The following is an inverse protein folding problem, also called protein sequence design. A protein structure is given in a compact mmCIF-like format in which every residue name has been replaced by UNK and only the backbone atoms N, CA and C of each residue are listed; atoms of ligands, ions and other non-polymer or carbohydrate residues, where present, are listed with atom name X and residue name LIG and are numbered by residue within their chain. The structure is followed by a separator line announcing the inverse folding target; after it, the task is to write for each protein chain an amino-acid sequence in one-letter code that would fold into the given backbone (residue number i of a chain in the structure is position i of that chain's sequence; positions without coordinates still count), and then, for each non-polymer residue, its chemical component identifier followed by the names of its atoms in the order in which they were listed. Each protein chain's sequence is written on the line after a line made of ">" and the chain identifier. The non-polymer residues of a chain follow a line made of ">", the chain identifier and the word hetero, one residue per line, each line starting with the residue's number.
data_IF_489459852085
#
_entry.id   IF_489459852085
#
_cell.length_a   1.000
_cell.length_b   1.000
_cell.length_c   1.000
_cell.angle_alpha   90.00
_cell.angle_beta   90.00
_cell.angle_gamma   90.00
#
_symmetry.space_group_name_H-M   'P 1'
#
loop_
_entity.id
_entity.type
_entity.pdbx_description
1 polymer ?
#
# COMPACT_ATOMS: atom_id res chain seq x y z
N UNK A 1 2.09 3.00 15.96
CA UNK A 1 0.87 3.67 15.94
C UNK A 1 -0.04 2.85 16.59
N UNK A 2 -1.27 3.80 16.82
CA UNK A 2 -2.49 2.63 17.33
C UNK A 2 -3.05 2.43 16.37
N UNK A 3 -3.28 0.80 16.65
CA UNK A 3 -3.87 -0.04 15.84
C UNK A 3 -5.07 0.00 14.94
N UNK A 4 -6.31 0.53 15.81
CA UNK A 4 -7.03 0.68 15.19
C UNK A 4 -7.39 2.11 14.30
N UNK A 5 -6.22 2.88 14.24
CA UNK A 5 -5.90 3.96 13.38
C UNK A 5 -5.48 3.72 11.96
N UNK A 6 -5.32 1.86 11.40
CA UNK A 6 -4.31 1.58 10.51
C UNK A 6 -4.87 1.45 9.36
N UNK A 7 -6.32 1.70 9.15
CA UNK A 7 -7.08 1.91 8.22
C UNK A 7 -7.82 3.20 7.75
N UNK A 8 -7.25 4.28 8.73
CA UNK A 8 -8.26 5.51 8.61
C UNK A 8 -6.77 6.17 7.23
N UNK A 9 -8.09 6.45 6.41
CA UNK A 9 -7.86 7.19 4.99
C UNK A 9 -7.91 8.82 5.80
N UNK A 10 -6.82 9.22 5.50
CA UNK A 10 -6.90 10.88 5.88
C UNK A 10 -6.65 11.73 4.25
N UNK A 11 -7.91 12.65 4.26
CA UNK A 11 -7.89 13.30 3.49
C UNK A 11 -7.50 15.10 4.09
N UNK A 12 -7.04 15.53 2.52
CA UNK A 12 -6.07 16.56 2.81
C UNK A 12 -6.74 17.79 1.64
N UNK A 13 -7.15 18.94 2.10
CA UNK A 13 -7.67 19.71 0.63
C UNK A 13 -6.08 20.19 0.21
N UNK A 14 -5.50 20.04 -0.87
CA UNK A 14 -4.51 20.66 -1.71
C UNK A 14 -4.18 22.46 -1.36
N UNK A 15 -3.87 22.77 -0.99
CA UNK A 15 -3.09 24.13 -0.99
C UNK A 15 -1.79 24.77 -1.42
N UNK A 16 -1.07 25.58 -1.71
CA UNK A 16 0.07 25.98 -1.94
C UNK A 16 1.14 26.15 -1.51
N UNK A 17 1.89 25.69 -1.82
CA UNK A 17 3.45 24.78 -1.27
C UNK A 17 2.89 23.16 -1.72
N UNK A 18 4.09 22.49 -0.55
CA UNK A 18 4.44 21.21 -0.80
C UNK A 18 3.89 20.30 0.50
N UNK A 19 2.80 19.33 -0.06
CA UNK A 19 2.52 18.05 1.01
C UNK A 19 3.11 16.56 0.48
N UNK A 20 3.75 16.20 1.76
CA UNK A 20 4.56 15.22 1.54
C UNK A 20 4.20 14.22 2.76
N UNK A 21 4.29 12.63 1.97
CA UNK A 21 4.28 11.38 2.55
C UNK A 21 5.45 10.73 2.51
N UNK A 22 6.11 9.90 3.56
CA UNK A 22 7.03 8.98 3.24
C UNK A 22 7.63 8.38 4.39
N UNK A 23 8.37 7.26 3.91
CA UNK A 23 9.83 7.02 4.87
C UNK A 23 11.27 6.98 4.37
N UNK A 24 11.40 7.13 6.18
CA UNK A 24 13.08 7.24 6.22
C UNK A 24 13.38 5.93 6.99
N UNK A 25 12.55 4.59 7.17
CA UNK A 25 13.14 3.89 8.03
C UNK A 25 13.66 2.50 7.52
N UNK A 26 14.23 3.01 6.78
CA UNK A 26 14.77 1.53 5.77
C UNK A 26 13.81 0.80 5.08
N UNK A 27 12.62 0.64 5.25
CA UNK A 27 11.56 0.26 4.28
C UNK A 27 10.18 0.99 4.32
N UNK A 28 9.53 0.91 4.16
CA UNK A 28 8.13 1.30 3.31
C UNK A 28 7.41 1.98 4.83
N UNK A 29 7.64 1.17 5.40
CA UNK A 29 6.40 1.47 7.10
C UNK A 29 5.02 1.44 7.15
N UNK A 30 4.45 1.41 8.14
CA UNK A 30 3.21 1.12 8.45
C UNK A 30 2.46 2.40 8.90
N UNK A 31 3.46 3.40 9.02
CA UNK A 31 2.69 5.04 8.59
C UNK A 31 2.09 5.79 7.27
N UNK A 32 3.21 5.02 6.44
CA UNK A 32 2.69 5.91 5.45
C UNK A 32 3.16 4.93 3.98
N UNK A 33 2.24 3.79 3.51
CA UNK A 33 2.23 3.38 2.32
C UNK A 33 2.62 4.12 1.34
N UNK A 34 3.86 3.72 0.13
CA UNK A 34 4.09 4.30 -0.79
C UNK A 34 2.94 4.31 -2.27
N UNK A 35 1.99 4.57 -1.70
CA UNK A 35 0.76 5.01 -2.35
C UNK A 35 0.11 6.20 -1.80
N UNK A 36 -0.98 7.16 -2.89
CA UNK A 36 -1.63 8.50 -2.54
C UNK A 36 -2.70 8.62 -3.64
N UNK A 37 -3.48 9.09 -3.07
CA UNK A 37 -4.96 9.79 -4.23
C UNK A 37 -4.96 11.04 -4.39
N UNK A 38 -4.92 11.43 -5.70
CA UNK A 38 -5.90 12.87 -5.56
C UNK A 38 -7.37 12.70 -6.35
N UNK A 39 -8.12 13.03 -5.73
CA UNK A 39 -9.41 13.52 -6.13
C UNK A 39 -10.13 14.56 -6.47
N UNK A 40 -11.16 14.32 -7.33
CA UNK A 40 -11.78 15.53 -6.92
C UNK A 40 -12.76 16.05 -6.19
N UNK A 41 -12.91 17.15 -5.36
CA UNK A 41 -13.94 17.02 -3.96
C UNK A 41 -15.05 16.63 -4.20
N UNK A 42 -15.59 16.56 -5.50
CA UNK A 42 -17.12 15.85 -5.48
C UNK A 42 -16.91 14.22 -5.88
N UNK A 43 -15.58 13.50 -5.81
CA UNK A 43 -15.40 12.30 -6.41
C UNK A 43 -16.28 11.47 -5.43
N UNK A 44 -16.64 10.29 -5.57
CA UNK A 44 -17.08 9.67 -4.17
C UNK A 44 -16.54 8.27 -4.39
N UNK A 45 -17.03 7.29 -3.85
CA UNK A 45 -16.55 5.57 -3.81
C UNK A 45 -16.83 5.10 -5.56
N UNK A 46 -18.09 5.68 -5.49
CA UNK A 46 -18.42 4.84 -7.06
C UNK A 46 -18.65 5.56 -7.80
N UNK A 47 -18.09 6.69 -7.93
CA UNK A 47 -18.13 7.98 -8.96
C UNK A 47 -17.46 9.44 -9.03
N UNK A 48 -17.24 10.05 -9.96
CA UNK A 48 -16.28 11.15 -9.86
C UNK A 48 -14.60 11.15 -10.56
N UNK A 49 -13.92 11.58 -10.76
CA UNK A 49 -12.40 11.49 -10.88
C UNK A 49 -11.69 11.09 -10.19
N UNK A 50 -11.02 10.09 -10.07
CA UNK A 50 -9.54 9.79 -9.08
C UNK A 50 -8.64 9.53 -9.60
N UNK A 51 -7.06 9.93 -9.32
CA UNK A 51 -6.10 9.72 -10.21
C UNK A 51 -5.59 8.41 -8.58
N UNK A 52 -4.86 7.53 -8.63
CA UNK A 52 -3.77 7.09 -8.05
C UNK A 52 -2.57 6.90 -8.54
N UNK A 53 -1.70 7.10 -7.79
CA UNK A 53 0.02 7.10 -7.68
C UNK A 53 0.66 5.93 -6.61
N UNK A 54 1.02 5.11 -7.29
CA UNK A 54 1.65 3.85 -6.36
C UNK A 54 3.08 4.08 -6.79
N UNK A 55 4.28 3.52 -6.13
CA UNK A 55 5.35 3.39 -6.44
C UNK A 55 5.59 1.57 -5.79
N UNK A 56 6.33 0.92 -6.46
CA UNK A 56 6.47 -0.65 -6.78
C UNK A 56 7.67 -0.64 -5.82
N UNK A 57 7.71 -0.09 -4.46
CA UNK A 57 9.29 -0.19 -3.82
C UNK A 57 8.74 -0.08 -2.44
N UNK A 58 9.47 -0.92 -1.54
CA UNK A 58 9.44 -1.25 -0.55
C UNK A 58 10.47 -0.64 0.47
N UNK A 59 11.57 0.11 0.11
CA UNK A 59 12.32 0.69 0.99
C UNK A 59 12.32 2.06 1.20
N UNK A 60 12.85 3.43 1.55
CA UNK A 60 12.62 4.27 1.85
C UNK A 60 11.63 5.51 0.77
N UNK A 61 10.80 6.18 0.71
CA UNK A 61 10.42 6.67 -0.35
C UNK A 61 9.57 7.69 0.27
N UNK A 62 9.35 8.66 -0.65
CA UNK A 62 8.54 10.12 -0.81
C UNK A 62 7.54 10.26 -2.19
N UNK A 63 6.51 10.62 -1.25
CA UNK A 63 5.70 10.68 -2.41
C UNK A 63 4.94 12.60 -1.92
N UNK A 64 4.50 13.25 -3.05
CA UNK A 64 4.86 14.77 -2.89
C UNK A 64 3.85 15.19 -4.25
N UNK A 65 2.72 16.22 -2.95
CA UNK A 65 2.05 16.96 -4.40
C UNK A 65 2.36 18.50 -3.39
N UNK A 66 2.86 19.16 -5.05
CA UNK A 66 3.51 20.24 -5.13
C UNK A 66 2.07 21.23 -5.92
N UNK A 67 1.18 22.47 -5.28
CA UNK A 67 0.38 23.38 -5.35
C UNK A 67 1.51 24.71 -5.90
N UNK A 68 1.68 25.10 -7.23
CA UNK A 68 2.28 26.32 -7.71
C UNK A 68 1.44 27.67 -7.48
N UNK A 69 2.48 28.60 -7.36
CA UNK A 69 1.32 30.11 -7.53
C UNK A 69 0.49 30.35 -8.90
N UNK A 70 0.60 29.29 -9.86
CA UNK A 70 -0.13 29.20 -10.92
C UNK A 70 -1.70 28.01 -10.68
N UNK A 71 -2.01 27.79 -9.59
CA UNK A 71 -3.00 26.83 -9.31
C UNK A 71 -2.72 25.20 -10.17
N UNK A 72 -1.19 25.26 -10.38
CA UNK A 72 -0.99 24.14 -11.20
C UNK A 72 -0.35 22.81 -10.13
N UNK A 73 -1.09 21.35 -9.70
CA UNK A 73 -0.68 20.60 -9.38
C UNK A 73 0.53 19.72 -9.85
N UNK A 74 1.24 19.37 -9.24
CA UNK A 74 3.00 18.19 -9.72
C UNK A 74 2.81 17.09 -8.45
N UNK A 75 2.95 16.07 -9.06
CA UNK A 75 3.23 14.84 -8.34
C UNK A 75 4.36 14.46 -8.69
N UNK A 76 5.17 13.98 -7.45
CA UNK A 76 6.53 13.43 -7.58
C UNK A 76 6.26 12.08 -6.73
N UNK A 77 6.63 11.28 -7.17
CA UNK A 77 7.19 9.61 -6.20
C UNK A 77 8.39 9.65 -6.53
N UNK A 78 8.61 8.76 -5.87
CA UNK A 78 9.93 8.01 -5.62
C UNK A 78 10.87 7.95 -4.70
N UNK A 79 12.20 7.39 -4.49
CA UNK A 79 13.26 7.02 -3.34
C UNK A 79 13.40 7.84 -2.70
N UNK A 80 13.00 8.20 -1.13
CA UNK A 80 13.34 9.35 -0.67
C UNK A 80 14.90 9.92 -0.66
N UNK A 81 14.78 11.05 -0.83
CA UNK A 81 16.72 11.81 -1.33
C UNK A 81 17.35 11.57 0.01
N UNK A 82 16.54 11.45 1.65
CA UNK A 82 17.16 11.69 2.62
C UNK A 82 18.05 10.27 2.90
N UNK A 83 19.36 10.60 2.95
CA UNK A 83 20.39 9.72 3.05
C UNK A 83 20.15 8.34 2.26
N UNK A 84 20.12 9.28 0.55
CA UNK A 84 20.29 8.63 -0.42
C UNK A 84 21.00 9.24 -1.12
N UNK A 85 22.16 8.58 -2.12
CA UNK A 85 22.44 8.90 -3.01
C UNK A 85 23.32 7.71 -4.24
N UNK A 86 23.68 7.84 -5.58
CA UNK A 86 23.70 6.51 -6.19
C UNK A 86 24.54 7.12 -6.95
N UNK A 87 26.27 6.98 -7.12
CA UNK A 87 27.16 7.27 -7.88
C UNK A 87 27.21 6.30 -9.04
N UNK A 88 26.93 6.68 -10.41
CA UNK A 88 26.95 6.54 -11.81
C UNK A 88 28.41 6.97 -12.50
N UNK A 89 29.35 5.72 -12.44
CA UNK A 89 30.09 6.30 -13.20
C UNK A 89 29.77 6.10 -15.47
N UNK A 90 30.84 6.49 -15.92
CA UNK A 90 30.97 6.62 -17.61
C UNK A 90 30.19 4.94 -17.99
N UNK A 91 29.44 4.98 -18.84
CA UNK A 91 28.37 3.56 -19.19
C UNK A 91 27.70 2.64 -18.35
N UNK A 92 27.53 3.23 -16.58
CA UNK A 92 26.73 2.62 -15.40
C UNK A 92 25.08 3.13 -16.08
N UNK A 93 24.56 2.41 -15.46
CA UNK A 93 22.83 3.08 -15.39
C UNK A 93 22.28 2.50 -14.05
N UNK A 94 21.35 2.91 -13.81
CA UNK A 94 20.47 2.79 -12.26
C UNK A 94 19.03 2.47 -12.77
N UNK A 95 18.40 1.39 -12.41
CA UNK A 95 16.91 0.92 -12.05
C UNK A 95 16.24 1.67 -11.30
N UNK A 96 15.43 2.99 -11.67
CA UNK A 96 14.75 3.23 -10.90
C UNK A 96 13.51 2.54 -10.35
N UNK A 97 12.87 2.65 -9.47
CA UNK A 97 11.67 1.51 -8.95
C UNK A 97 10.61 1.95 -9.94
N UNK A 98 9.97 1.32 -10.21
CA UNK A 98 8.47 1.90 -10.97
C UNK A 98 7.48 2.41 -10.21
N UNK A 99 7.04 3.64 -11.17
CA UNK A 99 6.38 4.04 -10.85
C UNK A 99 4.51 4.19 -11.56
N UNK A 100 3.26 3.59 -10.53
CA UNK A 100 2.22 3.38 -11.55
C UNK A 100 0.84 4.32 -11.25
N UNK A 101 0.93 4.94 -12.23
CA UNK A 101 -0.52 6.26 -12.49
C UNK A 101 -1.70 5.32 -12.63
N UNK A 102 -2.91 5.37 -12.00
CA UNK A 102 -4.60 5.11 -12.55
C UNK A 102 -5.36 5.98 -12.40
N UNK A 103 -6.31 6.45 -13.46
CA UNK A 103 -7.36 7.49 -13.90
C UNK A 103 -8.32 6.53 -13.77
N UNK A 104 -9.44 7.09 -13.13
CA UNK A 104 -10.75 6.15 -12.72
C UNK A 104 -11.87 7.75 -12.57
N UNK A 105 -12.73 7.66 -13.29
CA UNK A 105 -13.88 8.37 -13.12
C UNK A 105 -15.15 7.28 -12.42
N UNK A 106 -15.05 6.16 -12.28
CA UNK A 106 -15.81 5.47 -11.25
C UNK A 106 -15.05 5.99 -9.97
N UNK A 107 -15.07 6.53 -9.62
CA UNK A 107 -14.58 6.55 -7.87
C UNK A 107 -13.12 6.14 -7.90
N UNK A 108 -13.14 5.91 -6.21
CA UNK A 108 -12.07 5.45 -5.62
C UNK A 108 -12.20 4.03 -5.81
N UNK A 109 -13.35 2.99 -6.01
CA UNK A 109 -13.61 1.67 -6.03
C UNK A 109 -13.19 1.13 -7.46
N UNK A 110 -13.51 2.17 -8.48
CA UNK A 110 -12.64 2.18 -10.57
C UNK A 110 -11.01 2.03 -10.15
N UNK A 111 -10.65 3.33 -9.50
CA UNK A 111 -9.28 3.09 -9.11
C UNK A 111 -8.37 1.96 -8.92
N UNK A 112 -9.40 1.70 -7.40
CA UNK A 112 -8.87 0.52 -6.59
C UNK A 112 -9.04 -1.14 -7.08
N UNK A 113 -9.88 -1.18 -7.90
CA UNK A 113 -10.22 -2.46 -8.98
C UNK A 113 -8.99 -2.37 -9.52
N UNK A 114 -8.63 -1.48 -10.49
CA UNK A 114 -7.79 -1.67 -11.57
C UNK A 114 -6.60 -2.01 -11.00
N UNK A 115 -6.46 -1.54 -9.92
CA UNK A 115 -4.70 -1.61 -8.94
C UNK A 115 -4.63 -2.97 -8.71
N UNK A 116 -5.81 -3.56 -8.12
CA UNK A 116 -5.71 -5.28 -7.92
C UNK A 116 -5.25 -5.82 -8.55
N UNK A 117 -6.30 -5.19 -9.87
CA UNK A 117 -5.78 -6.17 -11.21
C UNK A 117 -4.24 -5.92 -11.76
N UNK A 118 -4.12 -5.35 -11.60
CA UNK A 118 -2.42 -4.83 -12.05
C UNK A 118 -1.42 -5.25 -11.02
N UNK A 119 -1.61 -5.63 -9.62
CA UNK A 119 -0.95 -6.47 -8.49
C UNK A 119 -1.74 -7.99 -8.85
N UNK A 120 -2.55 -8.25 -9.26
CA UNK A 120 -2.69 -10.01 -9.03
C UNK A 120 -1.52 -10.61 -10.72
N UNK A 121 -2.10 -9.58 -11.50
CA UNK A 121 -0.99 -10.01 -13.11
C UNK A 121 0.00 -9.45 -13.05
N UNK A 122 0.79 -8.49 -11.99
CA UNK A 122 1.95 -8.28 -12.79
C UNK A 122 3.00 -7.75 -11.37
N UNK A 123 2.42 -7.99 -10.18
CA UNK A 123 3.34 -7.70 -9.05
C UNK A 123 3.29 -9.11 -8.15
N UNK A 124 2.56 -9.79 -7.94
CA UNK A 124 2.12 -11.24 -8.43
C UNK A 124 3.00 -12.11 -8.60
N UNK A 125 3.89 -12.98 -8.24
CA UNK A 125 5.00 -14.21 -8.77
C UNK A 125 5.08 -15.42 -7.96
N UNK A 126 5.40 -15.88 -8.70
CA UNK A 126 5.64 -17.10 -8.68
C UNK A 126 4.61 -18.21 -8.14
N UNK A 127 4.78 -19.28 -7.12
CA UNK A 127 3.77 -20.69 -6.86
C UNK A 127 2.01 -19.67 -6.22
N UNK A 128 2.35 -18.56 -5.74
CA UNK A 128 1.52 -17.98 -5.00
C UNK A 128 0.94 -17.03 -5.55
N UNK A 129 0.72 -16.28 -7.21
CA UNK A 129 0.16 -16.06 -7.89
C UNK A 129 -1.36 -16.36 -8.46
N UNK A 130 -1.49 -17.84 -8.88
CA UNK A 130 -2.94 -17.96 -9.09
C UNK A 130 -3.33 -19.07 -8.04
N UNK A 131 -3.22 -18.74 -6.95
CA UNK A 131 -3.62 -19.89 -5.88
C UNK A 131 -3.48 -19.22 -4.38
N UNK A 132 -4.55 -19.48 -3.35
CA UNK A 132 -5.04 -18.84 -2.10
C UNK A 132 -3.73 -19.29 -1.45
N UNK A 133 -2.96 -17.89 -0.88
CA UNK A 133 -1.98 -18.37 0.32
C UNK A 133 -2.88 -19.40 1.47
N UNK A 134 -2.11 -20.03 2.39
CA UNK A 134 -2.22 -20.15 3.56
C UNK A 134 -2.67 -18.87 4.71
N UNK A 135 -3.25 -19.34 5.08
CA UNK A 135 -3.63 -18.41 6.21
C UNK A 135 -2.36 -18.27 7.40
N UNK A 136 -1.96 -17.21 7.50
CA UNK A 136 -1.08 -16.65 8.69
C UNK A 136 -1.99 -16.31 9.82
N UNK A 137 -1.60 -17.30 10.82
CA UNK A 137 -1.99 -16.85 12.45
C UNK A 137 -0.75 -15.98 12.95
N UNK A 138 -1.00 -14.84 13.41
CA UNK A 138 0.14 -13.88 14.00
C UNK A 138 -0.17 -14.34 15.47
N UNK A 139 0.29 -14.43 16.66
CA UNK A 139 0.20 -14.48 17.94
C UNK A 139 0.41 -13.50 18.99
N UNK A 140 1.07 -12.65 18.23
CA UNK A 140 1.95 -11.49 19.04
C UNK A 140 1.01 -10.79 19.85
N UNK A 141 -0.30 -10.27 19.46
CA UNK A 141 -1.49 -9.90 20.10
C UNK A 141 -2.10 -10.66 21.68
N UNK A 142 -1.86 -12.17 20.98
CA UNK A 142 -2.65 -12.86 21.96
C UNK A 142 -2.07 -13.62 23.08
N UNK A 143 0.03 -13.86 22.63
CA UNK A 143 0.78 -13.85 23.68
C UNK A 143 2.28 -12.80 24.19
N UNK A 144 1.95 -12.14 23.06
CA UNK A 144 3.40 -11.01 23.34
C UNK A 144 4.34 -12.60 23.41
N UNK A 145 5.84 -12.63 24.43
CA UNK A 145 6.90 -13.21 24.46
C UNK A 145 6.17 -14.47 25.46
N UNK A 146 5.24 -14.39 26.34
CA UNK A 146 5.01 -15.75 26.67
C UNK A 146 3.93 -16.69 25.88
N UNK A 147 4.51 -17.70 25.67
CA UNK A 147 3.93 -18.37 25.11
C UNK A 147 4.79 -20.06 24.94
N UNK A 148 4.15 -20.70 24.95
CA UNK A 148 4.39 -22.44 24.72
C UNK A 148 4.06 -22.69 23.40
N UNK A 149 4.53 -24.07 23.14
CA UNK A 149 4.50 -24.64 21.47
C UNK A 149 2.52 -25.00 21.71
N UNK A 150 1.95 -26.18 23.00
CA UNK A 150 1.08 -26.45 23.08
C UNK A 150 -0.09 -24.77 23.09
N UNK A 151 0.16 -24.03 23.23
CA UNK A 151 -0.34 -22.75 23.83
C UNK A 151 -0.42 -22.47 21.95
N UNK A 152 0.37 -22.13 21.28
CA UNK A 152 0.68 -22.03 19.66
C UNK A 152 -0.26 -23.10 18.66
N UNK A 153 -0.39 -25.01 19.34
CA UNK A 153 -1.07 -25.59 18.54
C UNK A 153 -2.75 -25.34 18.95
N UNK A 154 -2.94 -24.84 20.18
CA UNK A 154 -4.56 -24.78 20.57
C UNK A 154 -4.91 -23.21 20.20
N UNK A 155 -4.15 -22.05 19.92
CA UNK A 155 -4.52 -20.79 18.51
C UNK A 155 -4.73 -21.59 17.49
N UNK A 156 -3.91 -22.38 16.97
CA UNK A 156 -4.15 -22.76 15.66
C UNK A 156 -5.36 -23.82 15.29
N UNK A 157 -5.46 -24.65 16.16
CA UNK A 157 -6.45 -25.49 16.42
C UNK A 157 -7.82 -24.77 16.12
N UNK A 158 -8.46 -23.42 17.10
CA UNK A 158 -9.40 -23.01 17.25
C UNK A 158 -9.48 -21.82 15.88
N UNK A 159 -8.34 -21.54 15.29
CA UNK A 159 -8.76 -20.71 14.23
C UNK A 159 -9.18 -21.44 13.06
N UNK A 160 -8.53 -23.03 12.83
CA UNK A 160 -9.12 -24.29 11.61
C UNK A 160 -10.42 -23.75 11.94
N UNK A 161 -10.49 -24.13 13.19
CA UNK A 161 -12.11 -24.99 13.33
C UNK A 161 -13.05 -23.28 12.84
N UNK A 162 -12.83 -22.44 13.35
CA UNK A 162 -13.36 -20.93 12.85
C UNK A 162 -13.22 -20.73 11.65
N UNK A 163 -12.24 -20.54 10.73
CA UNK A 163 -11.84 -20.22 8.94
C UNK A 163 -12.58 -21.48 8.67
N UNK A 164 -12.33 -22.57 8.47
CA UNK A 164 -12.70 -23.86 7.39
C UNK A 164 -14.68 -23.55 7.60
N UNK A 165 -14.97 -23.46 8.50
CA UNK A 165 -16.33 -22.67 8.48
C UNK A 165 -16.89 -21.91 7.04
N UNK A 166 -16.15 -20.58 7.46
CA UNK A 166 -16.83 -19.86 6.23
C UNK A 166 -15.86 -20.13 4.54
N UNK A 167 -14.99 -20.79 4.46
CA UNK A 167 -14.42 -21.57 3.37
C UNK A 167 -15.65 -22.14 2.70
N UNK A 168 -16.27 -23.24 3.29
CA UNK A 168 -16.98 -24.19 2.97
C UNK A 168 -18.58 -23.59 2.17
N UNK A 169 -18.97 -22.26 3.14
CA UNK A 169 -19.79 -21.87 3.01
C UNK A 169 -19.97 -20.27 1.41
N UNK A 170 -18.85 -20.04 0.32
CA UNK A 170 -18.32 -19.69 -0.09
C UNK A 170 -18.85 -20.61 -1.59
N UNK A 171 -18.35 -21.68 -1.65
CA UNK A 171 -18.53 -23.05 -2.81
C UNK A 171 -19.99 -23.61 -2.89
N UNK A 172 -20.93 -23.32 -2.23
CA UNK A 172 -22.77 -23.26 -2.49
C UNK A 172 -22.84 -22.14 -3.51
#
# INVERSE_FOLDING_TARGET
>A
GAWSRERHVKERRLEQGIQSVGSIRGNSSHEHNPFIVLRRPSATENAGEVMGFSLIYSGNHRMQAEVDTHDTTRITVGINPQNFDWKLDCGESFQTPEAVVVFSDKGLNGMSQTFHKLYQKRLARGYWRDRPRPILNNNWEATYFDFTEDRLVEIAAKAKDCLLYTSDAADE
#
